data_IF_353265175495
#
_entry.id   IF_353265175495
#
_cell.length_a   1.000
_cell.length_b   1.000
_cell.length_c   1.000
_cell.angle_alpha   90.00
_cell.angle_beta   90.00
_cell.angle_gamma   90.00
#
_symmetry.space_group_name_H-M   'P 1'
#
loop_
_entity.id
_entity.type
_entity.pdbx_description
1 polymer ?
#
# COMPACT_ATOMS: atom_id res chain seq x y z
N UNK A 1 10.90 66.08 -39.40
CA UNK A 1 9.07 65.51 -40.11
C UNK A 1 9.49 64.39 -40.16
N UNK A 2 8.85 63.25 -39.22
CA UNK A 2 8.48 62.06 -39.09
C UNK A 2 7.42 61.75 -38.40
N UNK A 3 6.25 61.81 -38.79
CA UNK A 3 4.85 61.04 -39.09
C UNK A 3 5.03 59.95 -38.30
N UNK A 4 4.72 59.06 -36.56
CA UNK A 4 4.72 58.23 -36.42
C UNK A 4 3.18 57.44 -36.98
N UNK A 5 3.49 56.77 -37.84
CA UNK A 5 1.61 56.10 -37.78
C UNK A 5 1.54 55.13 -36.97
N UNK A 6 0.56 55.25 -36.25
CA UNK A 6 -0.64 54.02 -35.07
C UNK A 6 -1.53 53.84 -35.99
N UNK A 7 -0.92 52.01 -36.12
CA UNK A 7 -1.95 51.20 -36.67
C UNK A 7 -2.80 50.99 -35.81
N UNK A 8 -3.96 51.57 -34.95
CA UNK A 8 -5.15 51.00 -34.23
C UNK A 8 -5.12 49.65 -35.46
N UNK A 9 -5.15 48.93 -34.48
CA UNK A 9 -5.86 47.69 -34.92
C UNK A 9 -7.38 47.38 -34.06
N UNK A 10 -8.02 47.17 -35.29
CA UNK A 10 -10.02 46.93 -35.10
C UNK A 10 -9.68 45.73 -34.06
N UNK A 11 -10.54 46.41 -32.91
CA UNK A 11 -11.30 45.73 -31.94
C UNK A 11 -11.93 44.19 -32.22
N UNK A 12 -10.91 43.09 -32.36
CA UNK A 12 -11.31 41.89 -31.88
C UNK A 12 -12.24 41.82 -30.90
N UNK A 13 -13.84 41.54 -30.89
CA UNK A 13 -14.70 41.15 -30.08
C UNK A 13 -14.02 40.37 -28.92
N UNK A 14 -13.72 41.07 -27.77
CA UNK A 14 -13.32 40.79 -26.75
C UNK A 14 -13.98 39.98 -25.78
N UNK A 15 -14.52 38.59 -26.47
CA UNK A 15 -15.66 37.80 -25.36
C UNK A 15 -14.78 37.54 -23.99
N UNK A 16 -15.52 38.44 -23.19
CA UNK A 16 -14.89 37.97 -21.68
C UNK A 16 -16.01 36.72 -21.34
N UNK A 17 -14.84 35.91 -20.30
CA UNK A 17 -15.88 34.93 -19.92
C UNK A 17 -16.68 35.21 -18.71
N UNK A 18 -17.86 34.80 -18.31
CA UNK A 18 -19.01 34.84 -17.66
C UNK A 18 -18.64 34.47 -16.39
N UNK A 19 -19.07 35.47 -15.36
CA UNK A 19 -19.15 34.74 -13.90
C UNK A 19 -20.34 33.53 -13.63
N UNK A 20 -20.95 33.57 -14.50
CA UNK A 20 -22.00 32.17 -14.50
C UNK A 20 -21.50 31.09 -15.14
N UNK A 21 -20.61 31.23 -16.58
CA UNK A 21 -20.09 30.08 -17.17
C UNK A 21 -18.66 29.45 -15.88
N UNK A 22 -18.26 30.28 -15.47
CA UNK A 22 -17.06 29.60 -14.65
C UNK A 22 -17.47 29.33 -12.94
N UNK A 23 -19.11 29.52 -12.79
CA UNK A 23 -19.86 28.93 -11.55
C UNK A 23 -20.43 27.91 -11.84
N UNK A 24 -20.72 27.37 -12.86
CA UNK A 24 -21.35 26.45 -13.19
C UNK A 24 -20.16 25.29 -13.66
N UNK A 25 -18.81 25.28 -14.28
CA UNK A 25 -18.05 24.64 -14.21
C UNK A 25 -17.10 24.45 -13.34
N UNK A 26 -17.36 24.98 -11.87
CA UNK A 26 -16.82 24.77 -10.91
C UNK A 26 -17.49 23.59 -9.99
N UNK A 27 -18.81 24.28 -9.85
CA UNK A 27 -20.08 23.18 -9.71
C UNK A 27 -19.73 21.95 -10.17
N UNK A 28 -19.81 21.80 -11.12
CA UNK A 28 -19.38 20.09 -11.91
C UNK A 28 -18.34 19.63 -11.82
N UNK A 29 -17.13 20.27 -11.60
CA UNK A 29 -15.78 19.87 -11.26
C UNK A 29 -15.91 19.51 -9.83
N UNK A 30 -16.51 20.62 -8.55
CA UNK A 30 -16.47 19.84 -7.55
C UNK A 30 -17.31 18.45 -7.60
N UNK A 31 -18.43 17.87 -8.14
CA UNK A 31 -19.37 17.10 -8.02
C UNK A 31 -18.70 15.43 -8.64
N UNK A 32 -17.98 15.71 -9.59
CA UNK A 32 -17.06 14.79 -10.34
C UNK A 32 -16.03 14.46 -9.08
N UNK A 33 -15.28 15.88 -8.63
CA UNK A 33 -13.95 15.34 -7.23
C UNK A 33 -14.41 14.68 -6.23
N UNK A 34 -15.98 15.14 -6.04
CA UNK A 34 -16.55 14.07 -4.49
C UNK A 34 -16.49 12.64 -4.83
N UNK A 35 -16.93 12.20 -6.32
CA UNK A 35 -16.91 10.67 -6.29
C UNK A 35 -15.44 10.05 -6.66
N UNK A 36 -14.81 11.39 -8.02
CA UNK A 36 -13.44 10.40 -7.92
C UNK A 36 -12.23 10.23 -6.86
N UNK A 37 -12.34 10.74 -6.13
CA UNK A 37 -11.24 10.71 -4.99
C UNK A 37 -11.34 9.67 -4.58
N UNK A 38 -12.28 9.04 -3.42
CA UNK A 38 -12.28 8.06 -2.51
C UNK A 38 -12.13 6.85 -3.65
N UNK A 39 -12.75 6.86 -5.21
CA UNK A 39 -12.37 5.54 -6.20
C UNK A 39 -11.26 5.68 -6.31
N UNK A 40 -10.20 6.94 -6.38
CA UNK A 40 -8.70 6.74 -7.15
C UNK A 40 -7.88 6.15 -5.95
N UNK A 41 -8.14 6.70 -4.54
CA UNK A 41 -7.85 6.04 -3.45
C UNK A 41 -7.90 4.63 -3.14
N UNK A 42 -8.92 3.82 -3.20
CA UNK A 42 -9.07 2.53 -3.40
C UNK A 42 -8.20 1.84 -4.87
N UNK A 43 -8.12 2.35 -5.71
CA UNK A 43 -7.53 1.43 -6.53
C UNK A 43 -5.53 1.64 -6.42
N UNK A 44 -5.38 3.10 -5.42
CA UNK A 44 -3.85 3.18 -5.66
C UNK A 44 -3.73 2.54 -4.59
N UNK A 45 -4.49 2.17 -3.46
CA UNK A 45 -4.65 0.90 -2.59
C UNK A 45 -4.32 -0.39 -2.86
N UNK A 46 -4.78 -0.69 -3.77
CA UNK A 46 -5.11 -2.10 -4.61
C UNK A 46 -3.72 -1.73 -5.09
N UNK A 47 -3.48 -1.50 -5.62
CA UNK A 47 -1.78 -1.23 -6.78
C UNK A 47 -1.08 -1.67 -5.68
N UNK A 48 -0.92 -0.85 -4.36
CA UNK A 48 0.13 -1.01 -3.90
C UNK A 48 0.07 -2.07 -2.74
N UNK A 49 -1.01 -2.66 -2.13
CA UNK A 49 -0.91 -4.07 -1.76
C UNK A 49 -0.60 -5.23 -2.11
N UNK A 50 -1.05 -4.88 -4.03
CA UNK A 50 -0.88 -5.79 -5.10
C UNK A 50 0.90 -6.23 -5.01
N UNK A 51 1.36 -4.87 -5.21
CA UNK A 51 3.02 -5.11 -5.10
C UNK A 51 3.77 -5.95 -4.16
N UNK A 52 3.24 -5.81 -3.02
CA UNK A 52 3.72 -6.00 -1.34
C UNK A 52 3.13 -7.87 -1.45
N UNK A 53 1.70 -8.00 -1.51
CA UNK A 53 1.75 -9.53 -1.85
C UNK A 53 2.36 -10.13 -2.93
N UNK A 54 3.38 -9.58 -4.00
CA UNK A 54 3.91 -9.74 -5.08
C UNK A 54 5.27 -10.24 -3.91
N UNK A 55 5.82 -9.41 -3.55
CA UNK A 55 7.04 -9.12 -2.93
C UNK A 55 7.38 -10.50 -1.55
N UNK A 56 5.77 -9.90 -1.17
CA UNK A 56 5.88 -11.26 -0.07
C UNK A 56 6.00 -12.96 -0.10
N UNK A 57 5.68 -12.87 -1.54
CA UNK A 57 5.16 -13.99 -2.11
C UNK A 57 7.25 -14.09 -2.62
N UNK A 58 7.47 -13.81 -2.99
CA UNK A 58 9.41 -13.61 -3.13
C UNK A 58 9.87 -14.57 -2.09
N UNK A 59 9.38 -13.56 -0.75
CA UNK A 59 9.92 -13.97 0.38
C UNK A 59 9.55 -15.31 1.13
N UNK A 60 8.30 -15.63 0.87
CA UNK A 60 7.99 -16.82 1.52
C UNK A 60 8.80 -17.67 0.40
N UNK A 61 8.82 -18.18 -1.04
CA UNK A 61 9.56 -19.13 -1.60
C UNK A 61 11.33 -18.86 -1.35
N UNK A 62 12.02 -18.15 -1.04
CA UNK A 62 13.19 -17.38 -0.41
C UNK A 62 13.62 -18.62 0.54
N UNK A 63 12.34 -18.18 1.64
CA UNK A 63 12.16 -18.75 2.94
C UNK A 63 12.15 -20.23 3.05
N UNK A 64 10.92 -20.78 2.41
CA UNK A 64 11.13 -22.24 1.96
C UNK A 64 12.34 -22.78 1.26
N UNK A 65 13.26 -22.29 0.21
CA UNK A 65 14.42 -22.62 -0.16
C UNK A 65 15.34 -22.46 1.03
N UNK A 66 15.66 -21.75 2.06
CA UNK A 66 16.41 -21.69 2.83
C UNK A 66 16.12 -22.98 3.98
N UNK A 67 14.95 -23.00 4.09
CA UNK A 67 14.54 -24.26 4.78
C UNK A 67 14.96 -25.47 4.60
N UNK A 68 14.19 -25.74 3.16
CA UNK A 68 15.38 -26.97 2.11
C UNK A 68 16.65 -27.07 2.64
N UNK A 69 17.58 -26.16 2.76
CA UNK A 69 19.27 -26.25 2.80
C UNK A 69 19.47 -26.10 4.30
N UNK A 70 18.72 -25.73 5.31
CA UNK A 70 19.27 -25.82 6.80
C UNK A 70 18.44 -26.48 7.69
N UNK A 71 17.03 -26.54 7.39
CA UNK A 71 16.10 -27.53 8.44
C UNK A 71 15.43 -26.19 9.11
N UNK A 72 15.47 -25.00 8.80
CA UNK A 72 14.87 -24.11 9.68
C UNK A 72 14.75 -22.89 9.15
N UNK A 73 13.69 -22.10 9.20
CA UNK A 73 13.50 -20.19 8.32
C UNK A 73 14.78 -19.71 8.77
N UNK A 74 14.89 -18.41 8.11
CA UNK A 74 15.34 -17.34 7.86
C UNK A 74 15.01 -16.22 9.37
N UNK A 75 15.56 -16.63 9.88
CA UNK A 75 15.57 -14.95 11.18
C UNK A 75 15.64 -13.58 10.58
N UNK A 76 16.38 -13.43 9.44
CA UNK A 76 16.85 -12.22 9.00
C UNK A 76 16.68 -11.95 7.29
N UNK A 77 16.46 -11.09 6.82
CA UNK A 77 15.62 -10.43 5.61
C UNK A 77 17.17 -10.68 4.39
N UNK A 78 17.78 -10.30 5.37
CA UNK A 78 19.56 -10.77 4.66
C UNK A 78 19.95 -11.92 4.44
N UNK A 79 19.61 -12.97 5.00
CA UNK A 79 19.67 -14.22 5.13
C UNK A 79 19.08 -15.25 3.77
N UNK A 80 18.27 -14.20 3.44
CA UNK A 80 17.68 -14.14 2.03
C UNK A 80 17.81 -14.22 0.68
N UNK A 81 18.10 -14.48 -0.02
CA UNK A 81 18.17 -14.23 -1.79
C UNK A 81 17.05 -13.50 -2.32
N UNK A 82 17.01 -12.26 -1.57
CA UNK A 82 15.79 -11.60 -2.81
C UNK A 82 16.12 -10.02 -3.20
N UNK A 83 15.78 -9.78 -4.40
CA UNK A 83 16.35 -8.91 -4.45
C UNK A 83 15.68 -7.08 -3.97
N UNK A 84 14.69 -7.55 -2.72
CA UNK A 84 14.67 -5.98 -2.48
C UNK A 84 14.78 -5.40 -1.23
N UNK A 85 15.75 -5.98 -0.42
CA UNK A 85 16.90 -5.77 1.01
C UNK A 85 17.27 -4.50 0.76
N UNK A 86 18.10 -4.14 -0.24
CA UNK A 86 18.05 -2.75 -0.41
C UNK A 86 17.36 -1.85 -0.18
N UNK A 87 16.17 -1.82 -0.30
CA UNK A 87 14.78 -0.79 0.13
C UNK A 87 14.65 -0.98 1.43
N UNK A 88 14.63 -1.95 1.92
CA UNK A 88 14.29 -2.38 3.46
C UNK A 88 15.63 -1.91 4.45
N UNK A 89 15.10 -1.28 5.67
CA UNK A 89 15.44 -1.69 6.60
C UNK A 89 15.10 -2.25 8.07
N UNK A 90 15.62 -2.95 8.98
CA UNK A 90 15.45 -3.34 10.42
C UNK A 90 14.44 -2.49 11.11
N UNK A 91 12.83 -2.42 11.49
CA UNK A 91 12.33 -1.91 12.15
C UNK A 91 12.47 -1.77 13.59
N UNK A 92 13.17 -2.79 14.46
CA UNK A 92 13.53 -2.70 16.12
C UNK A 92 14.96 -3.38 15.72
N UNK A 93 15.66 -3.03 16.45
CA UNK A 93 17.09 -4.22 16.74
C UNK A 93 17.47 -5.56 16.73
N UNK A 94 16.29 -6.06 17.60
CA UNK A 94 15.97 -7.71 17.23
C UNK A 94 15.90 -8.08 15.69
N UNK A 95 16.13 -7.82 14.46
CA UNK A 95 15.94 -8.14 13.59
C UNK A 95 14.85 -9.30 12.42
N UNK A 96 14.01 -9.12 13.17
CA UNK A 96 12.92 -10.37 12.53
C UNK A 96 11.87 -9.44 12.26
N UNK A 97 11.43 -8.35 11.73
CA UNK A 97 10.49 -7.29 11.45
C UNK A 97 11.35 -6.05 10.80
N UNK A 98 10.88 -5.96 9.19
CA UNK A 98 11.93 -4.70 8.09
C UNK A 98 10.46 -4.04 7.99
N UNK A 99 11.01 -2.89 7.52
CA UNK A 99 9.93 -1.80 6.92
C UNK A 99 10.79 -1.23 5.47
N UNK A 100 9.99 -1.44 4.62
CA UNK A 100 10.66 -1.17 3.58
C UNK A 100 9.49 -0.07 2.67
N UNK A 101 10.26 0.95 2.10
CA UNK A 101 9.34 1.96 2.22
C UNK A 101 8.49 2.55 3.37
N UNK A 102 7.35 3.26 3.17
CA UNK A 102 6.30 4.02 4.06
C UNK A 102 5.04 3.19 4.22
N UNK A 103 5.07 1.81 3.09
CA UNK A 103 3.82 1.25 3.71
C UNK A 103 3.89 -0.06 3.15
N UNK A 104 5.09 -0.76 3.56
CA UNK A 104 5.41 -2.24 3.12
C UNK A 104 6.41 -2.59 4.38
N UNK A 105 5.56 -3.30 5.66
CA UNK A 105 5.87 -3.50 6.72
C UNK A 105 5.98 -5.09 6.68
N UNK A 106 7.56 -5.77 6.79
CA UNK A 106 7.32 -7.52 7.24
C UNK A 106 7.36 -7.61 8.63
N UNK A 107 6.18 -8.18 9.34
CA UNK A 107 6.74 -8.94 11.02
C UNK A 107 6.97 -10.16 10.72
N UNK A 108 8.05 -10.94 12.01
CA UNK A 108 7.78 -11.84 12.97
C UNK A 108 8.58 -13.03 11.42
N UNK A 109 9.72 -12.77 10.50
CA UNK A 109 10.60 -13.39 10.48
C UNK A 109 10.89 -14.73 11.11
N UNK A 110 11.03 -14.76 12.40
CA UNK A 110 11.55 -16.17 13.40
C UNK A 110 11.72 -17.58 12.77
N UNK A 111 12.63 -17.67 12.94
CA UNK A 111 12.60 -19.49 13.40
C UNK A 111 12.20 -19.62 14.76
N UNK A 112 11.04 -20.67 14.20
CA UNK A 112 10.34 -21.46 15.56
C UNK A 112 11.15 -21.15 16.86
N UNK A 113 10.03 -20.41 18.10
CA UNK A 113 9.80 -20.92 19.11
C UNK A 113 9.52 -19.41 19.89
N UNK A 114 8.41 -19.76 20.46
CA UNK A 114 7.92 -18.78 21.43
C UNK A 114 6.80 -18.12 20.85
N UNK A 115 7.39 -17.31 20.24
CA UNK A 115 5.46 -16.52 19.16
C UNK A 115 5.94 -17.54 18.07
N UNK A 116 4.49 -18.09 17.67
CA UNK A 116 4.22 -18.72 16.76
C UNK A 116 4.91 -18.23 15.10
N UNK A 117 5.79 -18.93 14.91
CA UNK A 117 6.75 -18.09 13.96
C UNK A 117 6.78 -19.36 12.50
N UNK A 118 6.27 -19.09 11.36
CA UNK A 118 5.92 -19.23 9.76
C UNK A 118 5.34 -18.28 9.24
N UNK A 119 5.20 -17.37 8.81
CA UNK A 119 4.35 -16.45 8.29
C UNK A 119 5.32 -15.11 8.04
N UNK A 120 4.47 -14.45 7.06
CA UNK A 120 5.36 -13.37 7.08
C UNK A 120 3.65 -12.35 6.69
N UNK A 121 3.32 -11.08 7.79
CA UNK A 121 2.66 -10.20 7.99
C UNK A 121 3.05 -9.04 6.89
N UNK A 122 2.11 -8.48 6.43
CA UNK A 122 2.41 -7.31 5.34
C UNK A 122 1.81 -6.66 5.83
N UNK A 123 1.91 -5.11 6.22
CA UNK A 123 0.59 -4.51 6.19
C UNK A 123 0.35 -3.01 5.26
N UNK A 124 -0.44 -2.55 5.28
CA UNK A 124 -0.67 -1.24 4.68
C UNK A 124 -1.61 -0.12 5.55
N UNK A 125 -0.73 1.30 5.20
CA UNK A 125 -1.52 2.38 5.92
C UNK A 125 -0.78 3.41 5.22
N UNK A 126 -1.96 3.88 4.34
CA UNK A 126 -2.06 4.69 3.34
C UNK A 126 -1.90 6.36 3.78
N UNK A 127 -2.60 6.39 4.79
CA UNK A 127 -2.56 7.53 5.56
C UNK A 127 -1.88 7.96 6.85
N UNK A 128 -0.55 6.97 6.85
CA UNK A 128 0.68 7.25 7.31
C UNK A 128 1.72 8.09 6.70
N UNK A 129 2.55 8.92 7.64
CA UNK A 129 3.40 9.54 7.30
C UNK A 129 4.97 8.98 7.48
N UNK A 130 4.64 7.80 8.37
CA UNK A 130 6.18 7.35 9.05
C UNK A 130 5.66 5.82 8.69
N UNK A 131 4.88 5.45 8.59
CA UNK A 131 4.50 3.66 8.04
C UNK A 131 4.24 3.69 9.16
N UNK A 132 3.58 2.03 9.32
CA UNK A 132 3.10 1.46 10.49
C UNK A 132 3.57 0.16 10.43
N UNK A 133 3.80 -0.04 11.61
CA UNK A 133 3.83 -1.49 12.60
C UNK A 133 2.71 -1.92 12.89
N UNK A 134 2.94 -3.29 13.64
CA UNK A 134 1.65 -4.45 14.47
C UNK A 134 0.81 -3.66 15.06
N UNK A 135 0.70 -2.47 15.46
CA UNK A 135 -0.25 -1.54 16.20
C UNK A 135 -0.94 0.11 16.06
N UNK A 136 -0.34 0.09 14.45
CA UNK A 136 -1.14 1.80 13.66
C UNK A 136 -2.26 1.76 14.14
N UNK A 137 -3.06 2.58 14.74
CA UNK A 137 -4.06 3.16 14.34
C UNK A 137 -4.69 3.22 12.31
N UNK A 138 -3.79 3.91 11.71
CA UNK A 138 -3.97 4.19 10.54
C UNK A 138 -4.16 2.87 9.81
N UNK A 139 -4.05 1.36 9.69
CA UNK A 139 -3.87 0.12 9.60
C UNK A 139 -5.17 -0.04 8.92
N UNK A 140 -4.73 -0.06 7.51
CA UNK A 140 -5.78 -0.68 6.57
C UNK A 140 -6.12 -1.76 6.24
N UNK A 141 -5.39 -2.49 5.93
CA UNK A 141 -5.39 -4.03 6.03
C UNK A 141 -3.88 -4.78 6.31
N UNK A 142 -4.02 -6.00 6.48
CA UNK A 142 -2.55 -6.68 6.58
C UNK A 142 -2.85 -7.98 6.26
N UNK A 143 -2.11 -8.58 5.33
CA UNK A 143 -1.86 -9.95 4.76
C UNK A 143 -1.35 -10.31 5.22
N UNK A 144 -1.59 -11.86 5.93
CA UNK A 144 -1.06 -12.60 6.54
C UNK A 144 -0.75 -13.73 5.39
N UNK A 145 0.51 -14.32 5.01
CA UNK A 145 1.36 -15.38 4.09
C UNK A 145 2.09 -16.65 4.81
N UNK A 146 1.15 -17.49 5.04
CA UNK A 146 1.82 -18.62 6.21
C UNK A 146 2.99 -19.71 5.12
N UNK A 147 4.12 -19.93 6.01
CA UNK A 147 4.58 -21.21 5.10
C UNK A 147 4.59 -22.40 5.16
N UNK A 148 4.83 -23.28 4.40
CA UNK A 148 4.37 -24.66 4.55
C UNK A 148 5.09 -25.35 5.39
N UNK A 149 5.84 -25.08 5.93
CA UNK A 149 6.57 -25.95 6.89
C UNK A 149 6.72 -24.86 8.49
N UNK A 150 5.60 -23.77 8.66
CA UNK A 150 5.32 -23.31 9.40
C UNK A 150 4.20 -23.69 10.34
N UNK A 151 3.99 -23.05 11.97
CA UNK A 151 2.56 -23.40 12.41
C UNK A 151 1.37 -22.43 11.44
N UNK A 152 1.18 -21.73 10.74
CA UNK A 152 0.31 -21.13 9.36
C UNK A 152 0.05 -21.56 7.78
N UNK A 153 0.40 -23.38 8.32
CA UNK A 153 0.57 -24.11 6.65
C UNK A 153 -0.69 -23.84 5.64
N UNK A 154 -0.88 -22.76 4.66
CA UNK A 154 -2.04 -23.05 3.96
C UNK A 154 -2.52 -21.07 4.32
N UNK A 155 -2.07 -20.91 5.49
CA UNK A 155 -2.98 -19.31 5.59
C UNK A 155 -2.26 -18.54 4.83
N UNK A 156 -3.54 -18.07 3.69
CA UNK A 156 -3.72 -17.11 3.01
C UNK A 156 -4.80 -16.25 3.33
N UNK A 157 -4.81 -15.23 4.36
CA UNK A 157 -5.43 -14.37 4.92
C UNK A 157 -5.26 -12.72 4.75
N UNK A 158 -6.71 -12.44 4.43
CA UNK A 158 -6.33 -10.77 4.69
C UNK A 158 -7.31 -10.44 6.09
N UNK A 159 -6.62 -9.49 6.62
CA UNK A 159 -6.97 -8.85 8.29
C UNK A 159 -7.48 -7.60 7.66
N UNK A 160 -9.00 -7.20 7.87
CA UNK A 160 -8.79 -5.59 7.70
C UNK A 160 -9.37 -5.40 9.43
N UNK A 161 -9.22 -3.89 9.91
CA UNK A 161 -9.35 -3.06 11.01
C UNK A 161 -10.68 -2.69 11.27
N UNK A 162 -11.76 -2.71 12.34
CA UNK A 162 -13.23 -2.37 12.00
C UNK A 162 -13.26 -1.16 13.16
N UNK A 163 -12.43 -0.46 12.64
CA UNK A 163 -12.61 1.25 13.44
C UNK A 163 -13.28 1.73 12.50
N UNK A 164 -12.25 2.55 11.98
CA UNK A 164 -12.21 4.09 11.27
C UNK A 164 -12.30 3.92 9.54
N UNK A 165 -11.62 2.47 9.16
CA UNK A 165 -11.15 2.36 7.81
C UNK A 165 -11.86 0.80 7.11
N UNK A 166 -12.72 0.64 8.13
CA UNK A 166 -14.02 -0.74 7.90
C UNK A 166 -14.19 -1.32 6.55
N UNK A 167 -15.00 -0.27 5.87
CA UNK A 167 -15.23 -0.69 4.56
C UNK A 167 -14.16 -0.76 3.72
N UNK A 168 -13.98 0.35 3.54
CA UNK A 168 -12.39 0.82 2.96
C UNK A 168 -11.17 -0.42 2.63
N UNK A 169 -11.17 -1.11 3.98
CA UNK A 169 -10.14 -2.57 4.07
C UNK A 169 -10.62 -3.64 3.98
N UNK A 170 -12.23 -3.85 4.30
CA UNK A 170 -12.85 -5.24 3.50
C UNK A 170 -13.33 -5.16 2.11
N UNK A 171 -13.46 -3.54 1.31
CA UNK A 171 -13.70 -4.11 0.31
C UNK A 171 -12.34 -4.10 -0.62
N UNK A 172 -10.82 -3.70 -0.25
CA UNK A 172 -9.54 -4.31 -0.33
C UNK A 172 -9.35 -5.58 -0.39
N UNK A 173 -9.64 -5.95 0.66
CA UNK A 173 -9.18 -7.75 0.76
C UNK A 173 -10.44 -8.48 -0.18
N UNK A 174 -11.65 -7.93 -0.70
CA UNK A 174 -12.26 -8.88 -1.45
C UNK A 174 -11.76 -8.34 -2.69
N UNK A 175 -11.36 -7.41 -3.10
CA UNK A 175 -10.43 -6.86 -4.70
C UNK A 175 -9.30 -7.59 -4.99
N UNK A 176 -8.88 -7.83 -3.70
CA UNK A 176 -7.31 -8.86 -3.92
C UNK A 176 -7.82 -10.13 -3.96
N UNK A 177 -9.11 -10.85 -4.08
CA UNK A 177 -8.85 -12.36 -4.24
C UNK A 177 -9.04 -12.79 -3.09
N UNK A 178 -8.54 -12.93 -1.59
CA UNK A 178 -8.80 -13.52 -0.75
C UNK A 178 -10.58 -14.17 -0.51
N UNK A 179 -9.28 -15.54 -0.25
CA UNK A 179 -10.92 -16.41 0.05
C UNK A 179 -10.98 -16.10 1.34
N UNK A 180 -10.02 -16.11 2.36
CA UNK A 180 -10.12 -15.97 4.23
C UNK A 180 -9.77 -14.56 4.13
N UNK A 181 -10.76 -13.90 4.92
CA UNK A 181 -10.79 -12.24 5.86
C UNK A 181 -11.32 -12.56 6.75
N UNK A 182 -10.72 -11.72 7.26
CA UNK A 182 -11.09 -11.86 9.15
C UNK A 182 -11.14 -10.04 9.35
N UNK A 183 -11.66 -9.68 10.38
CA UNK A 183 -12.05 -8.64 10.71
C UNK A 183 -11.76 -8.57 12.36
N UNK A 184 -10.90 -7.93 12.73
CA UNK A 184 -9.38 -7.50 13.85
C UNK A 184 -10.35 -5.90 14.36
#
# INVERSE_FOLDING_TARGET
>A
MAKIYQKSFPGGKNAGFTLIELLVVVLIIGILAAIAVPKYQSVVDKARMSDYIQRAYGIKRAQEAYYLANGEYAADLRDLDVNYVEDCEPALARGNEWICGKDFFIHNMMPQGAYVGGAIEVFLCPDSTVGCITCSDKQLARIRIGFDHGDYVGDEVCIYRVRESTQRGKQLCATLGFKNVIAE
#
